data_IF_126963021385
#
_entry.id   IF_126963021385
#
_cell.length_a   1.000
_cell.length_b   1.000
_cell.length_c   1.000
_cell.angle_alpha   90.00
_cell.angle_beta   90.00
_cell.angle_gamma   90.00
#
_symmetry.space_group_name_H-M   'P 1'
#
loop_
_entity.id
_entity.type
_entity.pdbx_description
1 polymer ?
#
# COMPACT_ATOMS: atom_id res chain seq x y z
N UNK A 1 4.83 -11.44 -6.38
CA UNK A 1 5.98 -10.19 -7.26
C UNK A 1 6.83 -10.34 -7.28
N UNK A 2 7.74 -9.78 -8.30
CA UNK A 2 9.35 -10.71 -8.67
C UNK A 2 10.10 -8.99 -8.22
N UNK A 3 11.19 -9.15 -7.68
CA UNK A 3 11.93 -7.93 -7.15
C UNK A 3 12.51 -7.34 -8.40
N UNK A 4 12.14 -5.80 -8.64
CA UNK A 4 12.77 -4.74 -9.19
C UNK A 4 11.38 -4.89 -10.87
N UNK A 5 10.46 -5.68 -10.94
CA UNK A 5 9.15 -5.63 -11.52
C UNK A 5 8.64 -4.69 -10.87
N UNK A 6 8.23 -3.19 -11.97
CA UNK A 6 6.89 -2.46 -11.79
C UNK A 6 5.45 -3.18 -12.03
N UNK A 7 4.75 -2.65 -11.11
CA UNK A 7 3.32 -3.05 -11.91
C UNK A 7 2.37 -2.22 -11.06
N UNK A 8 0.94 -2.36 -11.89
CA UNK A 8 -0.22 -1.11 -10.98
C UNK A 8 -1.06 -2.15 -10.63
N UNK A 9 -1.23 -1.88 -9.63
CA UNK A 9 -2.69 -2.22 -8.52
C UNK A 9 -3.55 -1.49 -8.71
N UNK A 10 -4.88 -2.42 -9.10
CA UNK A 10 -6.06 -1.32 -9.19
C UNK A 10 -6.95 -2.34 -8.10
N UNK A 11 -7.53 -1.21 -7.48
CA UNK A 11 -8.69 -1.51 -6.85
C UNK A 11 -8.16 -2.30 -5.60
N UNK A 12 -6.69 -1.53 -5.18
CA UNK A 12 -5.65 -2.25 -3.57
C UNK A 12 -6.97 -1.59 -2.27
N UNK A 13 -6.35 -1.93 -1.20
CA UNK A 13 -6.86 -1.41 -0.57
C UNK A 13 -5.85 -1.24 1.07
N UNK A 14 -6.15 -0.17 1.75
CA UNK A 14 -5.06 -0.19 2.84
C UNK A 14 -5.77 -1.44 3.74
N UNK A 15 -4.91 -2.55 4.63
CA UNK A 15 -5.38 -3.15 5.59
C UNK A 15 -4.55 -2.58 6.87
N UNK A 16 -5.20 -2.51 7.65
CA UNK A 16 -4.88 -1.91 9.44
C UNK A 16 -4.31 -3.25 10.06
N UNK A 17 -2.95 -3.50 10.33
CA UNK A 17 -2.46 -4.61 10.70
C UNK A 17 -1.57 -4.06 12.40
N UNK A 18 -2.28 -4.58 13.63
CA UNK A 18 -1.35 -4.20 14.16
C UNK A 18 -1.15 -2.72 14.56
N UNK A 19 -1.66 -1.76 13.96
CA UNK A 19 -1.60 0.21 13.71
C UNK A 19 -0.65 -0.06 13.02
N UNK A 20 -0.24 -0.61 11.81
CA UNK A 20 0.37 0.18 10.96
C UNK A 20 -0.48 -0.64 9.54
N UNK A 21 -0.12 0.41 8.58
CA UNK A 21 -0.91 0.06 7.55
C UNK A 21 -0.03 -0.67 6.46
N UNK A 22 -0.56 -1.48 5.77
CA UNK A 22 -0.61 -2.45 4.71
C UNK A 22 -1.08 -1.96 3.29
N UNK A 23 -0.63 -2.34 2.53
CA UNK A 23 -1.12 -2.02 0.60
C UNK A 23 -1.65 -3.54 0.74
N UNK A 24 -2.52 -3.67 0.12
CA UNK A 24 -3.05 -5.33 -0.18
C UNK A 24 -3.87 -5.27 -1.06
N UNK A 25 -4.23 -6.48 -2.16
CA UNK A 25 -5.14 -6.67 -3.13
C UNK A 25 -5.98 -7.75 -2.89
N UNK A 26 -7.22 -7.44 -3.09
CA UNK A 26 -8.24 -8.83 -2.69
C UNK A 26 -8.74 -9.22 -3.74
N UNK A 27 -9.89 -10.34 -3.68
CA UNK A 27 -10.19 -11.09 -4.71
C UNK A 27 -11.14 -9.84 -5.82
N UNK A 28 -11.05 -9.00 -5.53
CA UNK A 28 -11.77 -8.11 -6.64
C UNK A 28 -10.89 -7.26 -7.04
N UNK A 29 -9.63 -6.77 -6.68
CA UNK A 29 -8.23 -5.89 -7.10
C UNK A 29 -7.56 -6.68 -8.22
N UNK A 30 -6.83 -6.33 -8.74
CA UNK A 30 -6.07 -6.65 -10.14
C UNK A 30 -4.14 -5.94 -9.93
N UNK A 31 -3.45 -7.28 -10.06
CA UNK A 31 -2.16 -6.93 -9.88
C UNK A 31 -1.68 -6.79 -12.01
N UNK A 32 -1.59 -5.82 -12.28
CA UNK A 32 -1.18 -5.81 -13.81
C UNK A 32 0.31 -5.71 -14.10
N UNK A 33 0.98 -6.35 -14.62
CA UNK A 33 2.76 -5.85 -15.21
C UNK A 33 2.67 -4.49 -16.20
N UNK A 34 3.67 -3.72 -15.69
CA UNK A 34 3.69 -2.96 -16.53
C UNK A 34 5.45 -2.40 -16.60
N UNK A 35 5.70 -2.11 -18.07
CA UNK A 35 6.45 -1.35 -18.40
C UNK A 35 7.52 -0.71 -17.21
N UNK A 36 8.68 -1.02 -17.34
CA UNK A 36 9.63 -0.48 -16.19
C UNK A 36 9.40 1.44 -16.25
N UNK A 37 9.09 1.47 -14.68
CA UNK A 37 8.57 2.95 -14.37
C UNK A 37 10.01 4.00 -14.32
N UNK A 38 9.91 5.23 -14.82
CA UNK A 38 11.44 5.70 -14.33
C UNK A 38 10.53 6.63 -13.40
N UNK A 39 10.65 6.37 -12.13
CA UNK A 39 10.63 6.37 -10.68
C UNK A 39 11.53 5.86 -9.80
N UNK A 40 12.40 6.46 -8.74
CA UNK A 40 13.14 6.72 -7.89
C UNK A 40 12.40 6.07 -6.61
N UNK A 41 12.45 4.87 -6.41
CA UNK A 41 11.61 4.59 -4.92
C UNK A 41 12.20 5.17 -3.57
N UNK A 42 11.78 5.55 -2.90
CA UNK A 42 12.01 5.92 -1.97
C UNK A 42 12.08 5.09 -0.16
N UNK A 43 12.84 4.55 -0.55
CA UNK A 43 13.24 3.37 0.44
C UNK A 43 13.38 3.66 1.40
N UNK A 44 13.81 4.83 2.22
CA UNK A 44 13.69 5.22 3.82
C UNK A 44 12.18 6.01 4.36
N UNK A 45 11.50 5.87 3.73
CA UNK A 45 9.81 6.31 3.94
C UNK A 45 8.91 5.21 3.76
N UNK A 46 9.20 4.18 5.08
CA UNK A 46 8.45 3.17 4.98
C UNK A 46 7.04 3.22 5.95
N UNK A 47 6.05 3.53 5.01
CA UNK A 47 4.61 3.54 5.72
C UNK A 47 4.08 2.32 6.66
N UNK A 48 4.71 1.56 6.43
CA UNK A 48 4.07 -0.05 6.95
C UNK A 48 5.07 0.12 8.44
N UNK A 49 6.05 0.76 8.62
CA UNK A 49 6.67 0.81 9.88
C UNK A 49 6.06 1.69 10.86
N UNK A 50 5.22 2.74 10.18
CA UNK A 50 4.52 3.73 10.65
C UNK A 50 3.57 3.28 11.52
N UNK A 51 3.29 3.98 12.92
CA UNK A 51 2.10 3.09 13.63
C UNK A 51 1.13 4.43 13.78
N UNK A 52 -0.52 3.81 13.82
CA UNK A 52 -1.58 5.12 13.43
C UNK A 52 -2.08 4.32 14.74
N UNK A 53 -2.91 5.28 15.57
CA UNK A 53 -3.66 5.19 16.49
C UNK A 53 -5.16 5.53 16.11
N UNK A 54 -6.16 4.57 16.06
CA UNK A 54 -7.43 4.79 15.85
C UNK A 54 -8.27 6.13 16.01
N UNK A 55 -8.27 7.06 15.59
CA UNK A 55 -9.05 8.42 16.62
C UNK A 55 -10.48 8.32 15.81
N UNK A 56 -11.41 8.42 16.95
CA UNK A 56 -12.67 8.39 16.98
C UNK A 56 -13.68 10.12 16.61
N UNK A 57 -13.62 10.19 15.80
CA UNK A 57 -14.22 11.82 15.61
C UNK A 57 -15.33 11.52 16.58
N UNK A 58 -16.12 12.19 17.57
CA UNK A 58 -17.13 12.49 18.08
C UNK A 58 -18.01 13.45 17.56
N UNK A 59 -18.75 13.30 17.04
CA UNK A 59 -20.04 14.38 16.20
C UNK A 59 -20.25 15.01 17.10
N UNK A 60 -20.20 16.48 16.96
CA UNK A 60 -20.97 17.41 18.13
C UNK A 60 -22.48 17.55 17.70
#
# INVERSE_FOLDING_TARGET
MKPGATVNLRNAKIDMFKGSMRLAVDKWGRIEATEPADITVKEDNNLSLVEYELVNVVEE
#
